data_IF_700391189281
#
_entry.id   IF_700391189281
#
_cell.length_a   1.000
_cell.length_b   1.000
_cell.length_c   1.000
_cell.angle_alpha   90.00
_cell.angle_beta   90.00
_cell.angle_gamma   90.00
#
_symmetry.space_group_name_H-M   'P 1'
#
loop_
_entity.id
_entity.type
_entity.pdbx_description
1 polymer ?
#
# COMPACT_ATOMS: atom_id res chain seq x y z
N UNK A 1 -16.86 16.06 16.23
CA UNK A 1 -15.75 15.12 16.02
C UNK A 1 -15.14 15.50 14.47
N UNK A 2 -14.13 15.48 14.43
CA UNK A 2 -13.58 15.68 12.88
C UNK A 2 -13.60 14.52 12.33
N UNK A 3 -13.77 14.39 11.73
CA UNK A 3 -13.51 12.97 10.67
C UNK A 3 -12.34 12.88 9.83
N UNK A 4 -11.91 12.33 9.92
CA UNK A 4 -10.43 11.69 9.05
C UNK A 4 -9.85 12.19 7.94
N UNK A 5 -11.34 12.02 6.63
CA UNK A 5 -11.98 12.43 5.63
C UNK A 5 -11.42 13.79 5.11
N UNK A 6 -11.40 14.81 6.04
CA UNK A 6 -11.30 16.16 6.21
C UNK A 6 -10.04 16.21 5.91
N UNK A 7 -8.78 15.54 6.45
CA UNK A 7 -7.27 15.77 5.72
C UNK A 7 -6.99 15.03 4.83
N UNK A 8 -7.56 14.24 3.97
CA UNK A 8 -7.61 13.56 2.90
C UNK A 8 -7.15 14.69 1.74
N UNK A 9 -6.60 13.93 0.85
CA UNK A 9 -6.96 14.88 -0.79
C UNK A 9 -7.82 14.14 -1.30
N UNK A 10 -8.18 15.00 -2.61
CA UNK A 10 -9.26 14.11 -3.34
C UNK A 10 -9.01 13.01 -4.01
N UNK A 11 -7.92 12.83 -4.27
CA UNK A 11 -6.93 11.39 -4.46
C UNK A 11 -7.17 10.35 -3.31
N UNK A 12 -6.80 10.68 -2.13
CA UNK A 12 -7.06 9.73 -1.18
C UNK A 12 -8.29 9.48 -1.04
N UNK A 13 -9.51 10.20 -0.77
CA UNK A 13 -10.75 10.17 -0.75
C UNK A 13 -11.13 9.44 -2.24
N UNK A 14 -10.68 9.22 -3.16
CA UNK A 14 -11.29 8.75 -3.98
C UNK A 14 -10.97 6.83 -3.74
N UNK A 15 -9.54 6.99 -3.43
CA UNK A 15 -9.46 5.55 -2.67
C UNK A 15 -9.85 4.92 -1.71
N UNK A 16 -10.19 5.74 -0.71
CA UNK A 16 -10.83 5.17 0.71
C UNK A 16 -12.76 5.06 0.39
N UNK A 17 -12.77 5.82 -0.64
CA UNK A 17 -14.19 5.51 -1.49
C UNK A 17 -14.29 4.18 -1.98
N UNK A 18 -13.52 4.17 -3.27
CA UNK A 18 -12.97 2.48 -3.58
C UNK A 18 -13.12 1.48 -2.76
N UNK A 19 -12.20 1.42 -1.66
CA UNK A 19 -11.87 0.45 -0.79
C UNK A 19 -13.11 0.30 0.15
N UNK A 20 -13.94 0.78 0.73
CA UNK A 20 -15.17 0.86 1.11
C UNK A 20 -16.03 -0.31 0.53
N UNK A 21 -16.40 0.74 -1.25
CA UNK A 21 -17.32 -0.01 -2.48
C UNK A 21 -16.65 -1.67 -2.35
N UNK A 22 -15.33 -2.18 -1.85
CA UNK A 22 -14.70 -3.47 -2.34
C UNK A 22 -15.27 -3.94 -0.68
N UNK A 23 -15.50 -3.47 0.64
CA UNK A 23 -15.83 -3.85 1.54
C UNK A 23 -14.93 -4.24 2.36
N UNK A 24 -13.45 -3.27 2.24
CA UNK A 24 -12.15 -3.55 3.02
C UNK A 24 -12.04 -2.61 3.92
N UNK A 25 -11.78 -2.99 4.94
CA UNK A 25 -11.73 -1.54 5.84
C UNK A 25 -9.97 -1.68 6.15
N UNK A 26 -9.87 -0.08 6.06
CA UNK A 26 -8.63 0.53 6.05
C UNK A 26 -8.33 1.58 7.98
N UNK A 27 -7.34 1.39 7.44
CA UNK A 27 -6.61 2.64 8.87
C UNK A 27 -5.53 3.82 7.69
N UNK A 28 -6.26 4.60 8.24
CA UNK A 28 -5.27 6.32 7.53
C UNK A 28 -4.05 6.33 8.33
N UNK A 29 -3.11 6.60 7.86
CA UNK A 29 -1.71 7.07 8.09
C UNK A 29 -0.93 6.21 8.99
N UNK A 30 -1.51 5.02 9.15
CA UNK A 30 -0.92 3.94 10.17
C UNK A 30 0.88 3.87 10.11
N UNK A 31 1.25 4.19 10.86
CA UNK A 31 2.47 3.97 11.22
C UNK A 31 3.30 2.78 11.09
N UNK A 32 4.59 3.12 10.23
CA UNK A 32 5.34 2.13 10.33
C UNK A 32 6.72 2.19 10.32
N UNK A 33 7.31 1.37 10.96
CA UNK A 33 8.75 1.74 11.20
C UNK A 33 10.15 0.85 9.58
N UNK A 34 10.59 1.30 9.16
CA UNK A 34 11.56 1.25 8.47
C UNK A 34 12.82 1.78 8.75
N UNK A 35 13.84 0.82 8.26
CA UNK A 35 15.41 1.20 8.44
C UNK A 35 15.38 1.90 6.69
N UNK A 36 16.42 3.10 6.71
CA UNK A 36 16.33 3.83 5.66
C UNK A 36 18.19 2.88 5.09
N UNK A 37 18.63 3.47 4.18
CA UNK A 37 19.67 3.72 3.29
C UNK A 37 20.98 3.52 4.24
N UNK A 38 20.73 4.04 5.00
CA UNK A 38 22.16 4.09 5.69
C UNK A 38 22.04 3.54 7.66
N UNK A 39 20.52 2.62 7.29
CA UNK A 39 20.54 1.85 8.30
C UNK A 39 20.08 2.61 9.49
N UNK A 40 19.12 3.82 9.38
CA UNK A 40 18.87 4.55 9.99
C UNK A 40 17.30 4.44 10.60
N UNK A 41 16.84 3.91 12.03
CA UNK A 41 15.16 3.76 11.74
C UNK A 41 14.48 4.99 11.74
N UNK A 42 13.36 4.76 11.23
CA UNK A 42 12.14 5.81 10.85
C UNK A 42 10.83 5.74 10.78
N UNK A 43 10.25 6.68 10.64
CA UNK A 43 8.87 6.31 11.25
C UNK A 43 8.39 6.72 9.69
N UNK A 44 7.73 6.12 9.35
CA UNK A 44 6.96 6.41 7.87
C UNK A 44 5.08 6.21 7.94
N UNK A 45 4.20 6.98 7.40
CA UNK A 45 2.75 6.83 7.32
C UNK A 45 2.37 6.88 6.01
N UNK A 46 2.28 5.38 5.54
CA UNK A 46 1.51 5.44 4.02
C UNK A 46 0.08 5.72 4.10
N UNK A 47 -0.60 6.49 3.00
CA UNK A 47 -1.83 7.09 3.49
C UNK A 47 -2.78 5.86 3.86
N UNK A 48 -2.81 4.55 3.39
CA UNK A 48 -3.43 3.40 3.60
C UNK A 48 -3.25 2.22 4.40
N UNK A 49 -3.39 1.60 5.05
CA UNK A 49 -3.13 -0.04 5.72
C UNK A 49 -4.45 -0.85 5.54
N UNK A 50 -4.51 -1.88 5.04
CA UNK A 50 -5.68 -3.20 5.00
C UNK A 50 -5.04 -3.89 5.75
N UNK A 51 -5.86 -4.12 6.95
CA UNK A 51 -5.66 -4.72 7.82
C UNK A 51 -5.77 -6.27 7.61
N UNK A 52 -6.67 -6.97 7.33
CA UNK A 52 -7.36 -8.06 6.28
C UNK A 52 -6.40 -8.73 5.00
N UNK A 53 -5.84 -7.63 4.56
CA UNK A 53 -4.68 -8.12 3.27
C UNK A 53 -3.37 -8.02 3.66
N UNK A 54 -2.79 -7.50 5.63
CA UNK A 54 -2.08 -7.23 5.38
C UNK A 54 -0.63 -6.43 4.53
N UNK A 55 -0.83 -5.17 3.98
CA UNK A 55 -0.78 -4.56 3.09
C UNK A 55 -1.02 -3.50 2.93
N UNK A 56 0.00 -2.27 2.56
CA UNK A 56 -0.27 -0.74 2.39
C UNK A 56 -0.78 -0.20 1.08
N UNK A 57 -1.19 1.11 0.92
CA UNK A 57 -1.65 1.66 -0.38
C UNK A 57 -0.83 2.72 0.21
N UNK A 58 0.01 3.57 -0.76
CA UNK A 58 0.84 5.19 -0.70
C UNK A 58 -0.21 5.71 -2.20
N UNK A 59 -1.14 6.91 -1.96
CA UNK A 59 -1.75 7.54 -2.94
C UNK A 59 -0.72 8.56 -3.76
N UNK A 60 0.13 8.35 -4.99
CA UNK A 60 0.76 9.08 -5.18
C UNK A 60 0.52 10.50 -6.14
N UNK A 61 0.24 11.57 -5.60
CA UNK A 61 -0.52 12.77 -5.76
C UNK A 61 0.53 13.74 -6.56
N UNK A 62 1.29 13.41 -7.19
CA UNK A 62 2.41 13.96 -8.10
C UNK A 62 3.90 13.62 -8.99
N UNK A 63 4.36 13.86 -9.57
CA UNK A 63 5.80 13.30 -10.35
C UNK A 63 6.84 13.60 -9.30
N UNK A 64 6.74 14.70 -9.16
CA UNK A 64 8.16 15.39 -8.42
C UNK A 64 8.69 14.86 -7.12
N UNK A 65 7.54 13.78 -6.74
CA UNK A 65 8.46 13.07 -5.39
C UNK A 65 8.92 11.36 -5.73
N UNK A 66 10.32 11.65 -5.13
CA UNK A 66 11.29 10.31 -5.56
C UNK A 66 10.12 8.85 -5.14
N UNK A 67 8.93 8.40 -5.87
CA UNK A 67 8.41 7.36 -4.81
C UNK A 67 9.23 6.09 -5.31
N UNK A 68 10.16 6.33 -6.45
CA UNK A 68 11.08 4.99 -6.42
C UNK A 68 11.44 4.96 -5.40
N UNK A 69 12.34 5.85 -4.72
CA UNK A 69 13.31 5.78 -3.34
C UNK A 69 12.39 5.10 -1.93
N UNK A 70 11.39 5.45 -2.32
CA UNK A 70 10.36 5.25 -1.23
C UNK A 70 10.17 3.40 -0.88
N UNK A 71 9.21 3.04 -2.81
CA UNK A 71 9.23 1.96 -2.89
C UNK A 71 10.34 1.05 -2.57
N UNK A 72 11.54 0.99 -2.64
CA UNK A 72 12.76 0.44 -2.54
C UNK A 72 13.31 0.33 -0.69
N UNK A 73 13.01 1.76 -0.36
CA UNK A 73 13.19 1.17 1.01
C UNK A 73 12.03 0.43 1.74
N UNK A 74 10.43 0.34 1.46
CA UNK A 74 9.69 -0.81 1.76
C UNK A 74 9.92 -2.03 1.72
N UNK A 75 10.11 -1.99 0.23
CA UNK A 75 11.00 -3.67 0.08
C UNK A 75 12.15 -4.00 0.60
N UNK A 76 13.03 -3.26 0.88
CA UNK A 76 13.95 -3.67 1.74
C UNK A 76 13.36 -4.16 3.30
N UNK A 77 12.27 -3.21 3.65
CA UNK A 77 12.15 -3.64 5.04
C UNK A 77 10.59 -4.78 5.22
N UNK A 78 10.30 -5.33 3.84
CA UNK A 78 9.69 -6.67 3.96
C UNK A 78 7.69 -6.36 3.90
N UNK A 79 8.01 -4.88 3.48
CA UNK A 79 6.56 -4.24 3.39
C UNK A 79 6.02 -4.10 1.69
N UNK A 80 5.02 -4.94 2.24
CA UNK A 80 4.05 -4.94 0.48
C UNK A 80 3.19 -3.33 0.54
N UNK A 81 4.22 -2.32 0.02
CA UNK A 81 3.13 -0.96 -0.62
C UNK A 81 2.97 -1.30 -2.07
N UNK A 82 1.47 -0.66 -1.85
CA UNK A 82 0.98 -0.31 -3.64
C UNK A 82 1.01 1.25 -3.78
N UNK A 83 2.12 1.32 -4.67
CA UNK A 83 2.16 2.96 -4.98
C UNK A 83 0.97 3.19 -6.51
N UNK A 84 0.14 4.36 -5.82
CA UNK A 84 -0.96 4.22 -6.84
C UNK A 84 -1.11 5.69 -7.59
N UNK A 85 -0.61 5.92 -8.70
CA UNK A 85 -0.16 6.58 -9.29
C UNK A 85 -1.63 7.60 -10.00
N UNK A 86 -2.76 7.75 -9.33
CA UNK A 86 -3.45 8.09 -10.36
C UNK A 86 -3.68 9.03 -10.78
N UNK A 87 -2.82 10.30 -11.16
CA UNK A 87 -2.76 11.23 -12.17
C UNK A 87 -2.53 10.86 -13.80
N UNK A 88 -1.49 9.45 -13.46
CA UNK A 88 -0.87 8.85 -14.66
C UNK A 88 -1.81 8.64 -15.50
N UNK A 89 -2.99 7.82 -15.06
CA UNK A 89 -4.17 7.40 -15.77
C UNK A 89 -5.24 7.15 -14.46
N UNK A 90 -6.28 8.27 -14.80
CA UNK A 90 -7.10 8.37 -13.96
C UNK A 90 -8.08 7.59 -13.94
N UNK A 91 -8.49 6.60 -15.19
CA UNK A 91 -9.77 5.54 -15.37
C UNK A 91 -8.97 4.30 -15.12
N UNK A 92 -7.68 3.68 -14.63
CA UNK A 92 -7.17 2.70 -14.33
C UNK A 92 -6.56 2.37 -13.19
N UNK A 93 -6.42 3.17 -12.11
CA UNK A 93 -6.06 3.47 -11.45
C UNK A 93 -6.88 2.04 -10.24
N UNK A 94 -7.95 1.79 -10.77
CA UNK A 94 -9.07 0.89 -9.76
C UNK A 94 -8.49 -0.82 -10.17
N UNK A 95 -8.91 -0.55 -11.51
CA UNK A 95 -7.65 -2.32 -12.05
C UNK A 95 -6.75 -2.34 -12.05
N UNK A 96 -5.63 -1.37 -11.67
CA UNK A 96 -4.22 -1.41 -11.18
C UNK A 96 -4.09 -1.83 -9.82
N UNK A 97 -4.93 -1.08 -8.78
CA UNK A 97 -4.96 -1.69 -7.55
C UNK A 97 -5.00 -2.96 -7.47
N UNK A 98 -6.12 -3.73 -8.15
CA UNK A 98 -6.71 -5.54 -7.80
C UNK A 98 -5.55 -5.88 -8.87
N UNK A 99 -5.41 -6.09 -9.57
CA UNK A 99 -4.10 -6.76 -10.37
C UNK A 99 -2.83 -6.53 -9.37
N UNK A 100 -2.41 -5.95 -8.43
CA UNK A 100 -1.64 -5.49 -7.35
C UNK A 100 -1.77 -6.13 -6.17
N UNK A 101 -3.57 -6.04 -5.68
CA UNK A 101 -3.62 -6.93 -4.60
C UNK A 101 -3.44 -8.36 -5.22
N UNK A 102 -3.86 -8.95 -6.27
CA UNK A 102 -3.87 -10.25 -6.80
C UNK A 102 -2.62 -11.05 -6.62
N UNK A 103 -1.89 -9.85 -7.09
CA UNK A 103 -0.29 -11.18 -7.44
C UNK A 103 0.17 -10.45 -6.52
N UNK A 104 -0.07 -9.69 -5.31
CA UNK A 104 0.79 -9.98 -3.78
C UNK A 104 0.16 -11.26 -3.05
N UNK A 105 -1.68 -11.46 -3.40
CA UNK A 105 -1.63 -12.41 -2.51
C UNK A 105 -1.67 -14.19 -3.18
N UNK A 106 -1.40 -14.04 -4.67
CA UNK A 106 -0.68 -15.47 -5.64
C UNK A 106 0.49 -15.44 -4.78
N UNK A 107 1.65 -14.58 -4.92
CA UNK A 107 2.68 -14.79 -3.95
C UNK A 107 3.35 -15.62 -2.98
N UNK A 108 2.67 -14.83 -2.21
CA UNK A 108 2.43 -15.22 -0.58
C UNK A 108 1.41 -16.43 -0.48
N UNK A 109 0.66 -16.69 -1.21
CA UNK A 109 -0.09 -18.36 -1.13
C UNK A 109 1.09 -19.35 -1.94
N UNK A 110 1.89 -18.78 -2.71
CA UNK A 110 2.61 -19.56 -3.42
C UNK A 110 3.75 -19.80 -2.16
N UNK A 111 4.36 -19.21 -1.56
CA UNK A 111 5.29 -19.05 -0.66
C UNK A 111 4.55 -20.04 0.71
N UNK A 112 3.52 -20.14 1.01
CA UNK A 112 3.22 -20.52 2.07
C UNK A 112 2.61 -22.41 1.58
N UNK A 113 2.53 -22.55 -0.06
CA UNK A 113 2.38 -24.01 -0.43
C UNK A 113 4.11 -24.57 -0.61
N UNK A 114 4.64 -23.69 -0.86
CA UNK A 114 6.37 -23.90 -0.34
C UNK A 114 6.79 -25.19 0.62
N UNK A 115 6.47 -24.05 1.53
CA UNK A 115 6.58 -24.37 3.30
C UNK A 115 6.01 -25.62 3.35
N UNK A 116 4.48 -25.60 3.43
CA UNK A 116 3.41 -27.04 3.64
C UNK A 116 4.13 -28.27 2.78
N UNK A 117 5.05 -28.49 1.20
CA UNK A 117 5.40 -29.32 0.71
C UNK A 117 6.53 -29.91 1.55
N UNK A 118 7.48 -28.50 1.65
CA UNK A 118 8.88 -29.32 2.44
C UNK A 118 8.32 -29.65 4.21
N UNK A 119 7.12 -29.53 4.44
CA UNK A 119 7.00 -30.46 5.92
C UNK A 119 6.29 -31.58 5.83
N UNK A 120 6.02 -31.88 4.72
CA UNK A 120 5.08 -33.49 4.72
C UNK A 120 6.39 -34.20 3.72
#
# INVERSE_FOLDING_TARGET
MSSVYNDMTDSEMQVAGFLKELGLRWVYEFPVFVYDEKDRPRVWTPDFYIPKLGMYIEVCGSEDFDYKYREGIYQKNGYHVVFLHIYKQPKKWKNFLMARIREIEEARHAEVMKVLDCTT
#
